data_IF_006372409568
#
_entry.id   IF_006372409568
#
_cell.length_a   1.000
_cell.length_b   1.000
_cell.length_c   1.000
_cell.angle_alpha   90.00
_cell.angle_beta   90.00
_cell.angle_gamma   90.00
#
_symmetry.space_group_name_H-M   'P 1'
#
loop_
_entity.id
_entity.type
_entity.pdbx_description
1 polymer ?
#
# COMPACT_ATOMS: atom_id res chain seq x y z
N UNK A 1 6.55 -29.72 10.30
CA UNK A 1 6.83 -29.43 8.60
C UNK A 1 5.55 -29.90 8.12
N UNK A 2 4.50 -29.37 7.46
CA UNK A 2 3.60 -29.39 6.69
C UNK A 2 3.94 -29.93 5.48
N UNK A 3 3.29 -30.91 4.81
CA UNK A 3 3.53 -31.15 3.40
C UNK A 3 3.19 -31.03 2.56
N UNK A 4 3.56 -31.22 1.07
CA UNK A 4 3.05 -29.78 0.18
C UNK A 4 1.73 -30.13 -0.38
N UNK A 5 1.38 -31.01 -0.24
CA UNK A 5 -0.18 -31.53 -0.13
C UNK A 5 -1.24 -30.54 0.34
N UNK A 6 -0.63 -30.39 1.77
CA UNK A 6 -1.30 -29.79 2.57
C UNK A 6 -1.61 -28.31 2.56
N UNK A 7 0.31 -27.39 2.54
CA UNK A 7 -0.03 -26.02 2.02
C UNK A 7 -0.68 -25.82 0.62
N UNK A 8 -0.47 -26.56 -0.46
CA UNK A 8 -1.42 -26.79 -1.78
C UNK A 8 -2.66 -26.44 -1.49
N UNK A 9 -3.35 -27.22 -0.54
CA UNK A 9 -5.17 -26.85 -0.24
C UNK A 9 -5.08 -25.85 0.66
N UNK A 10 -4.48 -25.61 1.20
CA UNK A 10 -4.41 -23.96 2.15
C UNK A 10 -4.40 -22.65 1.20
N UNK A 11 -3.49 -22.81 0.17
CA UNK A 11 -3.46 -21.80 -1.01
C UNK A 11 -4.78 -22.09 -1.88
N UNK A 12 -5.49 -23.18 -2.05
CA UNK A 12 -6.57 -22.93 -3.03
C UNK A 12 -7.56 -22.95 -2.07
N UNK A 13 -8.10 -22.86 -0.68
CA UNK A 13 -8.55 -22.56 -0.06
C UNK A 13 -8.59 -20.80 0.37
N UNK A 14 -7.51 -20.72 0.58
CA UNK A 14 -7.41 -19.06 0.57
C UNK A 14 -7.97 -17.93 -0.67
N UNK A 15 -7.52 -19.01 -1.90
CA UNK A 15 -7.66 -18.37 -3.00
C UNK A 15 -9.07 -18.15 -3.50
N UNK A 16 -9.94 -19.09 -3.49
CA UNK A 16 -11.53 -19.37 -3.06
C UNK A 16 -11.94 -18.01 -2.22
N UNK A 17 -11.59 -17.99 -1.22
CA UNK A 17 -12.02 -16.89 -0.15
C UNK A 17 -11.73 -15.67 -0.15
N UNK A 18 -10.98 -14.95 -1.12
CA UNK A 18 -10.80 -13.93 -1.90
C UNK A 18 -11.20 -13.93 -2.61
N UNK A 19 -11.85 -14.53 -3.77
CA UNK A 19 -12.31 -14.45 -4.67
C UNK A 19 -13.74 -14.17 -4.69
N UNK A 20 -14.36 -14.44 -3.62
CA UNK A 20 -15.83 -14.62 -3.31
C UNK A 20 -16.09 -12.80 -2.38
N UNK A 21 -14.86 -12.64 -1.87
CA UNK A 21 -14.35 -11.28 -1.39
C UNK A 21 -14.10 -10.28 -2.36
N UNK A 22 -13.34 -10.55 -3.28
CA UNK A 22 -12.99 -9.95 -4.74
C UNK A 22 -14.27 -9.71 -5.38
N UNK A 23 -15.60 -10.49 -5.27
CA UNK A 23 -16.45 -10.36 -5.96
C UNK A 23 -17.31 -8.99 -6.64
N UNK A 24 -17.76 -8.22 -5.05
CA UNK A 24 -17.95 -7.22 -5.74
C UNK A 24 -17.65 -6.89 -6.28
N UNK A 25 -16.46 -6.33 -5.98
CA UNK A 25 -15.36 -5.32 -6.70
C UNK A 25 -15.24 -5.65 -8.30
N UNK A 26 -15.38 -6.78 -8.64
CA UNK A 26 -14.90 -7.48 -9.68
C UNK A 26 -16.33 -6.91 -10.76
N UNK A 27 -17.85 -7.50 -10.49
CA UNK A 27 -18.80 -6.43 -11.03
C UNK A 27 -18.85 -5.20 -11.02
N UNK A 28 -18.32 -4.52 -10.06
CA UNK A 28 -18.30 -3.10 -10.69
C UNK A 28 -17.35 -2.67 -11.37
N UNK A 29 -16.49 -3.43 -11.21
CA UNK A 29 -15.26 -2.72 -12.41
C UNK A 29 -15.87 -3.13 -13.77
N UNK A 30 -16.39 -4.49 -13.69
CA UNK A 30 -16.99 -5.35 -15.25
C UNK A 30 -17.95 -3.74 -15.62
N UNK A 31 -18.95 -3.65 -15.17
CA UNK A 31 -20.16 -2.53 -15.51
C UNK A 31 -19.46 -1.37 -15.98
N UNK A 32 -18.22 -1.38 -15.62
CA UNK A 32 -17.40 0.03 -16.34
C UNK A 32 -16.38 0.06 -17.15
N UNK A 33 -16.70 -1.71 -18.03
CA UNK A 33 -15.81 -2.29 -18.81
C UNK A 33 -14.06 -2.43 -18.49
N UNK A 34 -14.16 -2.48 -17.29
CA UNK A 34 -12.49 -2.93 -17.20
C UNK A 34 -13.07 -4.91 -16.54
N UNK A 35 -12.54 -5.92 -17.84
CA UNK A 35 -12.82 -7.11 -17.08
C UNK A 35 -11.31 -7.84 -16.76
N UNK A 36 -11.63 -7.92 -15.56
CA UNK A 36 -10.41 -8.21 -14.54
C UNK A 36 -10.91 -9.44 -14.04
N UNK A 37 -9.63 -10.65 -13.35
CA UNK A 37 -10.25 -11.76 -12.75
C UNK A 37 -10.12 -11.84 -11.29
N UNK A 38 -9.19 -10.61 -10.77
CA UNK A 38 -8.73 -9.97 -9.48
C UNK A 38 -8.49 -9.02 -9.58
N UNK A 39 -8.45 -8.16 -8.27
CA UNK A 39 -7.99 -6.93 -8.00
C UNK A 39 -6.56 -6.76 -8.45
N UNK A 40 -5.61 -8.04 -7.91
CA UNK A 40 -4.11 -8.15 -8.50
C UNK A 40 -3.99 -7.91 -9.90
N UNK A 41 -4.59 -8.47 -10.66
CA UNK A 41 -4.50 -7.85 -12.20
C UNK A 41 -3.78 -6.45 -12.45
N UNK A 42 -4.92 -5.32 -12.19
CA UNK A 42 -4.61 -3.90 -11.90
C UNK A 42 -3.50 -3.59 -11.15
N UNK A 43 -2.92 -4.31 -9.78
CA UNK A 43 -1.76 -4.02 -9.58
C UNK A 43 -0.44 -4.62 -10.49
N UNK A 44 -0.65 -5.57 -11.51
CA UNK A 44 0.41 -6.16 -12.35
C UNK A 44 0.29 -5.42 -13.56
N UNK A 45 -1.01 -4.56 -13.89
CA UNK A 45 -1.22 -4.31 -15.17
C UNK A 45 -0.25 -2.86 -15.71
N UNK A 46 -0.08 -2.87 -16.86
CA UNK A 46 0.45 -1.11 -17.31
C UNK A 46 -0.19 -0.58 -17.99
N UNK A 47 -1.83 -1.59 -17.71
CA UNK A 47 -3.15 -0.27 -18.68
C UNK A 47 -3.40 1.00 -18.30
N UNK A 48 -3.80 1.72 -18.72
CA UNK A 48 -4.88 2.68 -18.16
C UNK A 48 -5.86 2.17 -17.58
N UNK A 49 -6.15 2.92 -16.00
CA UNK A 49 -7.72 2.83 -15.58
C UNK A 49 -8.21 3.39 -14.71
N UNK A 50 -7.40 4.87 -14.91
CA UNK A 50 -7.96 6.13 -13.79
C UNK A 50 -9.81 6.36 -13.75
N UNK A 51 -9.86 5.64 -14.78
CA UNK A 51 -11.23 5.66 -15.01
C UNK A 51 -12.32 4.81 -14.20
N UNK A 52 -11.51 4.30 -13.75
CA UNK A 52 -12.18 3.16 -12.74
C UNK A 52 -11.74 3.76 -11.36
N UNK A 53 -11.23 4.43 -10.81
CA UNK A 53 -10.77 5.86 -9.50
C UNK A 53 -12.26 6.13 -8.85
N UNK A 54 -13.09 6.10 -9.33
CA UNK A 54 -14.63 6.43 -8.31
C UNK A 54 -14.88 4.85 -8.11
N UNK A 55 -14.95 4.02 -8.57
CA UNK A 55 -15.11 2.21 -7.99
C UNK A 55 -14.29 2.01 -7.28
N UNK A 56 -12.68 2.13 -7.77
CA UNK A 56 -11.97 1.67 -6.37
C UNK A 56 -12.30 1.99 -5.16
N UNK A 57 -12.24 3.63 -5.26
CA UNK A 57 -12.03 4.60 -4.10
C UNK A 57 -13.84 4.03 -3.08
N UNK A 58 -15.04 3.84 -3.90
CA UNK A 58 -15.97 3.17 -3.29
C UNK A 58 -15.89 2.27 -2.26
N UNK A 59 -14.89 1.55 -3.15
CA UNK A 59 -14.69 -0.21 -2.30
C UNK A 59 -13.71 -0.32 -1.40
N UNK A 60 -12.87 1.35 -1.59
CA UNK A 60 -11.65 0.87 -0.25
C UNK A 60 -11.89 1.30 0.97
N UNK A 61 -13.11 2.10 1.47
CA UNK A 61 -13.82 1.96 2.51
C UNK A 61 -14.73 1.03 3.16
N UNK A 62 -15.23 -0.26 2.10
CA UNK A 62 -15.94 -1.66 2.70
C UNK A 62 -15.05 -2.17 3.21
N UNK A 63 -15.66 -3.12 4.17
CA UNK A 63 -15.43 -4.03 5.22
C UNK A 63 -14.14 -5.44 4.73
N UNK A 64 -13.66 -5.11 3.88
CA UNK A 64 -12.73 -6.26 3.23
C UNK A 64 -11.43 -6.47 4.54
N UNK A 65 -11.66 -8.15 4.06
CA UNK A 65 -10.13 -8.04 4.55
C UNK A 65 -8.80 -7.77 4.76
N UNK A 66 -8.00 -7.97 5.12
CA UNK A 66 -6.61 -6.85 4.74
C UNK A 66 -6.08 -7.08 3.65
N UNK A 67 -5.63 -7.86 3.53
CA UNK A 67 -5.50 -8.82 1.90
C UNK A 67 -5.91 -8.38 0.62
N UNK A 68 -7.33 -8.28 0.38
CA UNK A 68 -8.14 -7.34 -0.51
C UNK A 68 -8.04 -5.92 -0.45
N UNK A 69 -8.17 -5.12 1.04
CA UNK A 69 -7.54 -3.61 1.34
C UNK A 69 -6.75 -3.25 0.55
N UNK A 70 -5.62 -4.22 0.34
CA UNK A 70 -4.28 -4.31 0.32
C UNK A 70 -4.26 -4.48 -1.19
N UNK A 71 -4.87 -5.17 -2.08
CA UNK A 71 -4.98 -5.24 -3.21
C UNK A 71 -5.70 -3.79 -3.86
N UNK A 72 -6.86 -3.16 -3.28
CA UNK A 72 -7.48 -2.28 -3.56
C UNK A 72 -6.66 -0.82 -3.35
N UNK A 73 -5.78 -1.00 -2.25
CA UNK A 73 -4.65 0.30 -2.31
C UNK A 73 -3.47 0.26 -2.97
N UNK A 74 -2.94 -0.46 -3.60
CA UNK A 74 -1.88 -0.88 -4.28
C UNK A 74 -2.41 -0.72 -5.64
N UNK A 75 -3.72 -1.15 -6.29
CA UNK A 75 -4.39 -0.72 -7.84
C UNK A 75 -4.74 0.90 -7.61
N UNK A 76 -4.70 1.58 -6.71
CA UNK A 76 -5.28 3.35 -6.43
C UNK A 76 -3.39 3.77 -6.31
N UNK A 77 -2.33 2.97 -6.77
CA UNK A 77 -1.68 3.67 -6.93
C UNK A 77 -1.26 4.51 -8.53
N UNK A 78 -1.56 4.89 -8.66
CA UNK A 78 -2.03 6.26 -10.04
C UNK A 78 -1.81 7.45 -9.74
N UNK A 79 -1.49 8.48 -10.39
CA UNK A 79 -1.61 9.92 -10.07
C UNK A 79 -2.76 10.28 -10.14
N UNK A 80 -3.90 9.64 -11.07
CA UNK A 80 -4.91 10.53 -10.14
C UNK A 80 -5.66 10.66 -9.29
N UNK A 81 -4.94 9.40 -8.37
CA UNK A 81 -4.90 9.64 -7.02
C UNK A 81 -5.35 10.36 -6.27
N UNK A 82 -4.43 11.86 -7.03
CA UNK A 82 -3.77 12.74 -6.24
C UNK A 82 -5.64 13.48 -5.77
N UNK A 83 -6.77 13.07 -6.68
CA UNK A 83 -7.96 13.80 -6.78
C UNK A 83 -8.62 13.26 -5.21
N UNK A 84 -8.45 12.02 -4.63
CA UNK A 84 -8.81 11.09 -3.70
C UNK A 84 -7.99 11.27 -2.40
N UNK A 85 -6.80 12.12 -2.42
CA UNK A 85 -5.65 12.40 -1.42
C UNK A 85 -6.43 12.43 0.14
N UNK A 86 -7.06 12.94 0.22
CA UNK A 86 -7.90 12.90 2.00
C UNK A 86 -8.69 11.78 2.19
N UNK A 87 -8.87 11.01 1.03
CA UNK A 87 -9.72 9.72 1.11
C UNK A 87 -8.27 8.47 1.93
N UNK A 88 -7.56 8.89 0.85
CA UNK A 88 -6.08 7.54 1.09
C UNK A 88 -5.32 7.76 2.43
N UNK A 89 -5.48 9.29 2.71
CA UNK A 89 -5.00 9.85 4.14
C UNK A 89 -5.69 9.55 5.56
N UNK A 90 -7.38 9.27 5.05
CA UNK A 90 -8.05 8.69 5.79
C UNK A 90 -7.95 7.45 6.49
N UNK A 91 -7.65 6.69 5.29
CA UNK A 91 -7.71 5.31 5.14
C UNK A 91 -6.40 4.91 5.54
N UNK A 92 -5.38 5.31 5.41
CA UNK A 92 -3.77 4.74 6.21
C UNK A 92 -3.57 5.36 7.42
N UNK A 93 -4.76 6.37 7.17
CA UNK A 93 -4.31 6.51 9.54
C UNK A 93 -5.01 5.84 10.24
N UNK A 94 -6.34 4.57 9.84
CA UNK A 94 -7.14 4.04 10.47
C UNK A 94 -6.64 2.36 10.15
N UNK A 95 -5.85 2.68 9.31
CA UNK A 95 -5.06 1.23 9.32
C UNK A 95 -4.31 0.37 10.02
N UNK A 96 -4.73 -0.76 10.42
CA UNK A 96 -3.26 -1.05 11.45
C UNK A 96 -2.26 -1.63 10.85
N UNK A 97 -1.15 -2.06 11.65
CA UNK A 97 0.23 -2.65 11.40
C UNK A 97 0.07 -3.72 12.28
N UNK A 98 1.47 -4.52 12.07
CA UNK A 98 1.63 -5.72 12.19
C UNK A 98 1.15 -6.96 12.44
N UNK A 99 0.92 -7.75 12.44
CA UNK A 99 0.38 -9.13 12.24
C UNK A 99 -1.19 -9.22 12.54
N UNK A 100 -1.44 -9.80 11.34
CA UNK A 100 -3.15 -10.19 11.30
C UNK A 100 -3.39 -10.86 12.05
N UNK A 101 -4.68 -11.55 12.07
CA UNK A 101 -5.57 -12.95 12.80
C UNK A 101 -5.29 -14.47 11.79
N UNK A 102 -5.14 -15.17 12.30
CA UNK A 102 -5.01 -16.26 11.53
C UNK A 102 -6.69 -16.65 11.42
N UNK A 103 -6.98 -16.66 9.82
CA UNK A 103 -8.70 -17.72 10.10
C UNK A 103 -8.43 -18.86 9.72
N UNK A 104 -9.76 -19.09 10.62
CA UNK A 104 -9.85 -20.84 10.12
C UNK A 104 -9.19 -21.40 8.87
N UNK A 105 -8.46 -22.37 8.79
CA UNK A 105 -8.15 -22.58 7.40
C UNK A 105 -7.01 -22.01 6.94
N UNK A 106 -6.04 -20.70 7.41
CA UNK A 106 -5.14 -20.08 7.33
C UNK A 106 -3.64 -20.98 8.24
N UNK A 107 -2.47 -21.02 8.26
CA UNK A 107 -1.44 -21.75 8.75
C UNK A 107 0.05 -20.59 8.89
N UNK A 108 -0.53 -19.24 8.23
CA UNK A 108 0.11 -18.71 8.67
C UNK A 108 -0.32 -17.63 8.97
N UNK A 109 0.20 -16.83 9.99
CA UNK A 109 0.01 -15.44 10.59
C UNK A 109 0.52 -14.18 9.54
N UNK A 110 -0.19 -14.12 8.90
CA UNK A 110 0.53 -12.79 7.54
C UNK A 110 0.44 -11.47 8.37
N UNK A 111 1.65 -10.82 7.48
CA UNK A 111 1.69 -9.62 7.78
C UNK A 111 0.64 -8.59 7.56
N UNK A 112 0.01 -7.50 8.06
CA UNK A 112 -0.62 -6.48 7.54
C UNK A 112 -0.65 -5.85 6.39
N UNK A 113 -0.95 -5.91 5.18
CA UNK A 113 -0.35 -5.59 3.70
C UNK A 113 -1.02 -4.13 3.68
N UNK A 114 -2.51 -3.70 3.83
CA UNK A 114 -3.07 -2.79 3.74
C UNK A 114 -2.29 -1.16 4.06
N UNK A 115 -2.05 -1.06 4.85
CA UNK A 115 -1.35 0.04 5.41
C UNK A 115 -0.10 0.36 4.24
N UNK A 116 0.97 -1.02 3.65
CA UNK A 116 1.77 -0.65 2.83
C UNK A 116 1.38 -0.19 1.54
N UNK A 117 0.08 -0.91 1.51
CA UNK A 117 -0.83 -0.82 -0.05
C UNK A 117 -0.92 1.21 -0.03
N UNK A 118 -1.46 1.50 0.98
CA UNK A 118 -1.96 3.04 1.14
C UNK A 118 -0.79 3.85 1.31
N UNK A 119 0.52 3.34 1.71
CA UNK A 119 1.74 3.97 2.05
C UNK A 119 2.18 3.69 -0.17
N UNK A 120 2.28 3.15 -0.57
CA UNK A 120 2.47 2.93 -1.75
C UNK A 120 1.43 4.16 -2.98
N UNK A 121 0.35 3.77 -2.75
CA UNK A 121 -1.04 5.24 -3.09
C UNK A 121 -0.59 6.17 -2.86
N UNK A 122 -0.52 6.65 -1.79
CA UNK A 122 0.00 8.58 -1.17
C UNK A 122 1.15 8.35 -2.03
N UNK A 123 2.33 7.58 -1.89
CA UNK A 123 3.88 8.09 -2.63
C UNK A 123 3.61 8.42 -4.53
N UNK A 124 2.62 7.86 -4.96
CA UNK A 124 2.34 8.32 -5.98
C UNK A 124 1.72 9.50 -6.51
N UNK A 125 0.60 9.32 -5.74
CA UNK A 125 -0.22 10.54 -5.98
C UNK A 125 -0.09 12.20 -5.22
N UNK A 126 1.21 12.15 -4.49
CA UNK A 126 1.45 12.62 -4.20
C UNK A 126 1.82 13.71 -4.89
N UNK A 127 1.29 15.41 -4.74
CA UNK A 127 1.69 16.41 -5.53
C UNK A 127 2.51 17.45 -4.36
N UNK A 128 3.01 18.77 -5.03
CA UNK A 128 3.82 19.78 -4.66
C UNK A 128 3.17 20.13 -3.16
N UNK A 129 1.61 20.79 -3.30
CA UNK A 129 0.48 20.91 -2.47
C UNK A 129 0.18 20.07 -1.69
N UNK A 130 0.23 18.86 -1.38
CA UNK A 130 -0.04 17.72 -0.44
C UNK A 130 1.41 17.31 0.13
N UNK A 131 2.54 17.38 -0.35
CA UNK A 131 4.04 16.75 0.26
C UNK A 131 4.50 17.54 1.65
N UNK A 132 3.69 18.28 2.25
CA UNK A 132 4.28 18.80 3.60
C UNK A 132 2.94 17.99 4.31
N UNK A 133 1.69 17.08 3.90
CA UNK A 133 1.17 16.08 4.75
C UNK A 133 1.55 14.85 4.69
N UNK A 134 2.62 14.63 3.32
CA UNK A 134 2.97 13.42 3.22
C UNK A 134 4.19 13.12 4.20
N UNK A 135 4.73 14.33 4.21
CA UNK A 135 6.28 14.64 5.72
C UNK A 135 5.13 14.21 6.67
N UNK A 136 4.02 14.97 7.41
CA UNK A 136 3.89 14.46 8.33
C UNK A 136 3.94 13.07 9.04
N UNK A 137 3.24 12.57 7.60
CA UNK A 137 2.88 10.91 7.93
C UNK A 137 3.89 9.84 8.05
N UNK A 138 5.25 10.61 7.36
CA UNK A 138 6.61 10.19 7.74
C UNK A 138 6.85 10.04 9.09
N UNK A 139 6.76 11.31 9.30
CA UNK A 139 7.61 11.63 10.99
C UNK A 139 6.57 10.50 12.10
N UNK A 140 5.21 10.74 11.93
CA UNK A 140 4.55 9.63 12.53
C UNK A 140 4.89 8.47 12.89
N UNK A 141 6.15 8.00 13.79
CA UNK A 141 6.87 6.66 13.97
C UNK A 141 5.46 5.32 14.65
N UNK A 142 4.36 5.75 14.66
CA UNK A 142 3.43 4.81 15.23
C UNK A 142 3.08 3.96 13.58
N UNK A 143 3.19 5.16 12.54
CA UNK A 143 2.84 4.14 11.05
C UNK A 143 3.81 3.16 10.90
N UNK A 144 4.98 2.64 11.75
CA UNK A 144 5.77 1.85 11.45
C UNK A 144 6.94 1.56 10.37
N UNK A 145 6.91 0.60 9.52
CA UNK A 145 7.95 0.81 8.37
C UNK A 145 7.01 1.09 7.27
N UNK A 146 6.02 0.94 7.30
CA UNK A 146 5.26 1.82 6.11
C UNK A 146 5.54 3.26 5.26
N UNK A 147 6.13 3.80 6.47
CA UNK A 147 7.06 5.07 6.37
C UNK A 147 8.04 5.03 5.52
N UNK A 148 8.71 4.40 4.81
CA UNK A 148 9.70 4.12 4.15
C UNK A 148 9.10 4.48 2.93
N UNK A 149 8.02 3.50 2.38
CA UNK A 149 7.38 3.77 1.38
C UNK A 149 6.76 5.29 1.03
N UNK A 150 6.47 5.55 2.01
CA UNK A 150 5.98 6.99 2.26
C UNK A 150 7.06 8.22 1.25
N UNK A 151 7.95 7.87 2.49
CA UNK A 151 9.25 8.39 2.03
C UNK A 151 10.36 8.41 0.35
N UNK A 152 9.39 7.38 0.20
CA UNK A 152 9.78 7.40 -1.38
C UNK A 152 9.01 8.33 -2.14
N UNK A 153 8.27 8.65 -2.23
CA UNK A 153 6.87 9.50 -2.47
C UNK A 153 7.69 11.01 -2.20
N UNK A 154 7.87 11.27 -0.92
CA UNK A 154 9.11 12.62 -0.92
C UNK A 154 10.25 12.43 -1.68
N UNK A 155 10.69 11.70 -1.98
CA UNK A 155 12.30 11.86 -3.05
C UNK A 155 11.55 12.15 -4.17
N UNK A 156 10.45 11.76 -4.76
CA UNK A 156 10.45 11.81 -6.14
C UNK A 156 10.91 13.65 -6.83
N UNK A 157 10.39 14.34 -5.63
CA UNK A 157 10.43 16.55 -5.82
C UNK A 157 11.73 16.73 -6.29
N UNK A 158 12.90 15.88 -6.41
CA UNK A 158 14.00 16.24 -6.21
C UNK A 158 14.76 17.99 -6.51
N UNK A 159 14.60 18.73 -5.37
CA UNK A 159 14.92 19.80 -4.85
C UNK A 159 15.80 19.61 -3.60
N UNK A 160 16.34 21.05 -3.18
CA UNK A 160 17.31 21.39 -2.16
C UNK A 160 16.42 20.79 -0.66
N UNK A 161 14.87 21.40 -0.72
CA UNK A 161 14.19 21.19 0.53
C UNK A 161 14.25 19.57 0.77
N UNK A 162 13.92 18.76 -0.77
CA UNK A 162 13.55 17.41 -0.24
C UNK A 162 14.70 16.55 0.56
N UNK A 163 16.00 16.95 -0.17
CA UNK A 163 17.45 16.43 0.74
C UNK A 163 17.61 17.04 2.50
N UNK A 164 16.96 18.05 2.46
CA UNK A 164 16.91 18.71 3.80
C UNK A 164 15.95 17.80 4.50
N UNK A 165 14.67 17.23 3.84
CA UNK A 165 13.82 16.48 4.41
C UNK A 165 14.13 14.94 4.92
N UNK A 166 15.39 14.46 3.88
CA UNK A 166 15.92 13.06 4.03
C UNK A 166 16.86 13.40 5.37
N UNK A 167 17.31 14.41 5.24
CA UNK A 167 18.64 14.43 6.11
C UNK A 167 17.90 14.39 7.92
N UNK A 168 16.80 14.75 8.15
CA UNK A 168 16.17 14.36 8.99
C UNK A 168 16.14 13.33 9.38
N UNK A 169 15.99 12.44 8.93
CA UNK A 169 15.62 10.78 8.99
C UNK A 169 17.09 10.07 8.63
N UNK A 170 18.32 10.76 9.21
CA UNK A 170 19.28 9.27 9.15
C UNK A 170 20.01 8.91 9.96
N UNK A 171 19.09 9.04 11.03
CA UNK A 171 18.88 8.41 12.21
C UNK A 171 17.50 7.55 12.76
N UNK A 172 17.29 7.93 11.65
CA UNK A 172 15.60 7.15 12.13
C UNK A 172 16.19 6.00 12.01
N UNK A 173 15.50 4.45 12.94
CA UNK A 173 15.76 3.19 13.70
C UNK A 173 15.38 2.60 12.42
N UNK A 174 14.80 2.87 11.37
CA UNK A 174 13.73 2.00 10.36
C UNK A 174 13.91 2.90 9.19
N UNK A 175 14.63 4.42 9.13
CA UNK A 175 14.38 4.41 7.80
C UNK A 175 16.12 4.48 7.45
N UNK A 176 16.80 5.18 8.52
CA UNK A 176 18.41 5.46 8.76
C UNK A 176 18.89 4.92 7.25
N UNK A 177 19.20 3.33 7.39
CA UNK A 177 19.72 2.55 6.32
C UNK A 177 19.57 3.26 4.63
N UNK A 178 18.22 3.17 4.64
CA UNK A 178 17.94 4.12 3.08
C UNK A 178 17.86 5.00 2.71
N UNK A 179 17.59 5.69 3.79
CA UNK A 179 18.17 7.35 3.55
C UNK A 179 19.55 7.65 3.77
N UNK A 180 20.76 7.19 4.46
CA UNK A 180 21.72 6.91 3.80
C UNK A 180 22.37 6.83 2.53
N UNK A 181 21.38 5.44 2.06
CA UNK A 181 21.88 4.86 0.66
C UNK A 181 21.91 6.10 -0.19
N UNK A 182 20.26 6.77 -0.29
CA UNK A 182 19.67 7.98 -1.34
C UNK A 182 20.83 9.24 -1.10
N UNK A 183 21.23 9.40 0.07
CA UNK A 183 22.24 10.73 0.15
C UNK A 183 23.36 10.50 -0.10
N UNK A 184 24.44 9.19 -0.25
CA UNK A 184 25.51 8.58 -0.33
C UNK A 184 26.26 8.88 0.72
N UNK A 185 25.61 8.29 2.01
CA UNK A 185 26.22 8.52 3.31
C UNK A 185 27.08 6.95 3.58
N UNK A 186 28.04 6.95 4.67
CA UNK A 186 28.58 6.00 5.01
C UNK A 186 27.67 5.31 6.15
N UNK A 187 27.37 3.79 5.44
CA UNK A 187 26.42 2.73 7.22
C UNK A 187 26.96 3.43 8.10
N UNK A 188 26.25 3.54 9.06
CA UNK A 188 26.63 3.49 10.51
C UNK A 188 26.91 2.40 11.03
N UNK A 189 28.18 2.14 11.08
CA UNK A 189 28.88 1.00 12.01
C UNK A 189 27.78 0.84 13.46
N UNK A 190 27.47 -0.37 13.44
CA UNK A 190 26.81 -1.29 14.40
C UNK A 190 27.91 -1.61 15.32
#
# INVERSE_FOLDING_TARGET
>A
MQTVAERNLAIERRGKRLAIEEAPIIVDLDAHGLHISSIWDLVNTSAEYSFALPVLARHLVLPYSDRTREGLARALAIKASSSIWPLLVEQYKISPVGKGIVAPDDDEVFNLGAKDGLAVALSVAVTRGTLPELVDLVEDRANGPSRLLLLKGVRKFRNPQTREILECFVDDPELALQVRIWLKLPKNKT
#
